data_IF_153194210930
#
_entry.id   IF_153194210930
#
_cell.length_a   1.000
_cell.length_b   1.000
_cell.length_c   1.000
_cell.angle_alpha   90.00
_cell.angle_beta   90.00
_cell.angle_gamma   90.00
#
_symmetry.space_group_name_H-M   'P 1'
#
loop_
_entity.id
_entity.type
_entity.pdbx_description
1 polymer ?
#
# COMPACT_ATOMS: atom_id res chain seq x y z
N UNK A 1 -12.78 6.35 27.75
CA UNK A 1 -12.60 6.19 26.67
C UNK A 1 -11.47 5.10 26.10
N UNK A 2 -10.50 4.53 27.00
CA UNK A 2 -9.60 3.70 26.89
C UNK A 2 -10.28 2.07 26.67
N UNK A 3 -11.44 1.57 26.54
CA UNK A 3 -11.44 -0.11 26.64
C UNK A 3 -11.49 -0.58 25.48
N UNK A 4 -11.79 0.28 24.07
CA UNK A 4 -12.24 -0.60 23.26
C UNK A 4 -10.90 -0.66 22.31
N UNK A 5 -9.29 -0.20 22.90
CA UNK A 5 -8.42 -0.72 21.67
C UNK A 5 -7.69 -1.16 22.38
N UNK A 6 -8.13 -2.14 22.85
CA UNK A 6 -7.39 -3.09 23.87
C UNK A 6 -7.52 -4.57 23.02
N UNK A 7 -6.95 -5.02 21.97
CA UNK A 7 -7.24 -6.44 20.84
C UNK A 7 -7.03 -6.39 19.57
N UNK A 8 -6.89 -4.82 18.80
CA UNK A 8 -6.68 -4.88 17.72
C UNK A 8 -5.28 -4.42 17.46
N UNK A 9 -4.72 -5.73 16.97
CA UNK A 9 -3.23 -6.21 16.28
C UNK A 9 -2.88 -4.95 15.08
N UNK A 10 -1.88 -4.16 15.43
CA UNK A 10 -1.42 -3.52 14.14
C UNK A 10 -0.69 -4.00 13.15
N UNK A 11 -1.45 -3.48 12.16
CA UNK A 11 -0.86 -4.04 10.86
C UNK A 11 -0.03 -3.21 10.08
N UNK A 12 1.14 -3.93 9.82
CA UNK A 12 2.05 -3.73 8.74
C UNK A 12 2.22 -4.34 7.61
N UNK A 13 1.90 -3.01 6.65
CA UNK A 13 1.76 -3.52 5.17
C UNK A 13 3.01 -3.07 4.53
N UNK A 14 4.03 -4.40 3.96
CA UNK A 14 5.81 -3.80 3.80
C UNK A 14 5.80 -4.79 2.84
N UNK A 15 6.80 -4.14 1.94
CA UNK A 15 7.79 -4.85 1.21
C UNK A 15 8.44 -3.68 -0.04
N UNK A 16 8.76 -4.47 -1.27
CA UNK A 16 9.45 -3.72 -1.95
C UNK A 16 8.65 -3.08 -2.64
N UNK A 17 8.69 -1.77 -3.18
CA UNK A 17 8.17 -0.95 -4.46
C UNK A 17 7.20 -1.33 -5.28
N UNK A 18 8.09 -2.10 -6.17
CA UNK A 18 7.90 -3.33 -7.01
C UNK A 18 8.36 -4.89 -6.84
N UNK A 19 8.01 -5.65 -7.33
CA UNK A 19 8.18 -6.93 -7.17
C UNK A 19 9.98 -7.14 -8.29
N UNK A 20 10.66 -7.86 -7.97
CA UNK A 20 12.17 -7.83 -8.89
C UNK A 20 12.56 -9.61 -8.94
N UNK A 21 12.55 -10.39 -7.86
CA UNK A 21 12.93 -11.31 -7.99
C UNK A 21 12.36 -12.11 -6.85
N UNK A 22 11.84 -13.60 -6.75
CA UNK A 22 11.55 -14.64 -6.01
C UNK A 22 12.79 -14.58 -4.75
N UNK A 23 13.89 -14.37 -5.06
CA UNK A 23 15.08 -14.19 -3.56
C UNK A 23 14.77 -13.14 -2.79
N UNK A 24 14.86 -11.97 -3.37
CA UNK A 24 14.73 -10.81 -2.87
C UNK A 24 13.34 -10.58 -2.32
N UNK A 25 12.46 -10.66 -2.54
CA UNK A 25 11.27 -11.34 -2.23
C UNK A 25 11.19 -11.55 -1.06
N UNK A 26 11.43 -13.21 -1.19
CA UNK A 26 11.42 -14.18 0.70
C UNK A 26 12.58 -13.09 1.05
N UNK A 27 13.65 -13.01 0.87
CA UNK A 27 14.27 -12.42 2.32
C UNK A 27 13.83 -11.11 2.91
N UNK A 28 13.18 -10.48 1.94
CA UNK A 28 12.23 -9.33 2.66
C UNK A 28 11.21 -9.68 4.03
N UNK A 29 10.29 -10.51 3.21
CA UNK A 29 9.32 -11.10 3.69
C UNK A 29 9.68 -11.75 4.77
N UNK A 30 10.85 -12.56 5.15
CA UNK A 30 11.07 -13.25 6.28
C UNK A 30 11.57 -12.37 7.47
N UNK A 31 12.48 -11.42 7.11
CA UNK A 31 12.70 -10.55 7.75
C UNK A 31 11.43 -9.29 8.26
N UNK A 32 11.19 -8.78 7.10
CA UNK A 32 9.90 -8.34 7.59
C UNK A 32 9.27 -9.04 8.74
N UNK A 33 8.45 -9.86 8.63
CA UNK A 33 7.66 -10.85 9.00
C UNK A 33 8.27 -11.01 10.37
N UNK A 34 9.31 -11.71 10.46
CA UNK A 34 9.96 -11.67 11.58
C UNK A 34 9.63 -10.50 12.75
N UNK A 35 10.66 -9.23 12.61
CA UNK A 35 10.31 -8.15 12.91
C UNK A 35 8.73 -7.93 13.59
N UNK A 36 7.84 -8.11 12.57
CA UNK A 36 6.60 -7.19 12.82
C UNK A 36 5.36 -8.11 13.83
N UNK A 37 6.18 -9.80 13.84
CA UNK A 37 5.30 -10.30 14.60
C UNK A 37 6.03 -10.62 16.04
N UNK A 38 7.12 -10.18 15.94
CA UNK A 38 7.81 -10.17 17.68
C UNK A 38 7.58 -8.89 18.47
N UNK A 39 7.03 -8.23 17.22
CA UNK A 39 6.59 -6.85 18.18
C UNK A 39 4.67 -7.24 18.56
N UNK A 40 3.76 -8.27 17.63
CA UNK A 40 2.59 -8.78 18.57
C UNK A 40 1.71 -8.11 16.96
N UNK A 41 2.03 -7.58 16.00
CA UNK A 41 1.48 -6.90 14.56
C UNK A 41 1.08 -7.93 14.01
N UNK A 42 0.59 -7.85 13.04
CA UNK A 42 0.42 -8.23 11.57
C UNK A 42 0.91 -7.87 10.58
N UNK A 43 1.58 -8.91 9.45
CA UNK A 43 2.47 -8.59 8.56
C UNK A 43 1.48 -9.07 7.56
N UNK A 44 1.60 -8.00 6.49
CA UNK A 44 1.28 -7.92 4.79
C UNK A 44 1.89 -7.75 3.76
N UNK A 45 2.59 -8.96 3.05
CA UNK A 45 3.55 -8.46 2.49
C UNK A 45 2.72 -7.56 1.14
N UNK A 46 3.90 -6.73 0.49
CA UNK A 46 3.11 -5.68 -0.78
C UNK A 46 4.53 -5.62 -1.93
N UNK A 47 4.09 -5.99 -3.10
CA UNK A 47 4.91 -5.99 -4.36
C UNK A 47 3.60 -5.35 -5.43
N UNK A 48 4.23 -4.55 -6.37
CA UNK A 48 3.63 -4.31 -7.52
C UNK A 48 4.06 -4.89 -8.48
N UNK A 49 3.23 -5.92 -9.33
CA UNK A 49 3.81 -6.47 -10.52
C UNK A 49 4.03 -5.38 -11.99
N UNK A 50 4.08 -4.33 -11.17
CA UNK A 50 4.18 -3.42 -12.70
C UNK A 50 3.79 -1.88 -11.83
N UNK A 51 4.75 -1.27 -12.68
CA UNK A 51 4.45 0.16 -12.29
C UNK A 51 3.94 1.27 -13.84
N UNK A 52 2.26 1.19 -13.70
CA UNK A 52 1.75 1.42 -15.09
C UNK A 52 1.61 3.09 -15.30
N UNK A 53 1.77 3.72 -14.35
CA UNK A 53 1.69 5.19 -13.57
C UNK A 53 2.96 6.05 -13.96
N UNK A 54 4.26 5.70 -13.98
CA UNK A 54 5.51 5.96 -13.84
C UNK A 54 5.83 7.54 -14.69
N UNK A 55 6.56 7.88 -14.02
CA UNK A 55 6.73 9.93 -15.25
C UNK A 55 7.11 9.42 -16.57
N UNK A 56 7.79 8.71 -16.64
CA UNK A 56 8.76 8.27 -17.98
C UNK A 56 8.23 6.70 -18.57
N UNK A 57 7.98 6.70 -19.66
CA UNK A 57 7.63 5.46 -20.28
C UNK A 57 9.08 4.52 -20.65
N UNK A 58 9.92 5.31 -20.54
CA UNK A 58 11.43 4.87 -20.52
C UNK A 58 11.87 3.89 -18.67
N UNK A 59 10.61 4.64 -17.36
CA UNK A 59 11.27 3.97 -16.23
C UNK A 59 10.76 2.12 -16.19
N UNK A 60 11.63 1.58 -15.35
CA UNK A 60 11.75 0.20 -15.57
C UNK A 60 9.99 -0.28 -15.00
N UNK A 61 9.12 -1.11 -15.48
CA UNK A 61 7.58 -1.40 -15.32
C UNK A 61 8.08 -2.39 -13.81
N UNK A 62 8.82 -2.99 -13.76
CA UNK A 62 8.83 -4.35 -13.47
C UNK A 62 8.21 -5.94 -14.35
N UNK A 63 8.66 -7.36 -13.74
CA UNK A 63 8.80 -8.30 -14.46
C UNK A 63 7.55 -8.66 -14.93
N UNK A 64 6.12 -7.87 -14.78
CA UNK A 64 4.83 -8.60 -15.16
C UNK A 64 4.22 -9.11 -14.13
N UNK A 65 2.53 -9.12 -14.51
CA UNK A 65 1.84 -10.13 -14.06
C UNK A 65 2.28 -11.31 -13.57
N UNK A 66 2.03 -12.19 -14.81
CA UNK A 66 2.57 -13.88 -14.94
C UNK A 66 3.30 -13.85 -14.02
N UNK A 67 5.06 -13.41 -14.12
CA UNK A 67 5.75 -13.84 -13.85
C UNK A 67 6.07 -13.31 -12.17
N UNK A 68 5.30 -12.14 -11.61
CA UNK A 68 5.28 -11.65 -10.33
C UNK A 68 4.10 -12.91 -9.91
N UNK A 69 3.47 -13.11 -10.14
CA UNK A 69 2.01 -14.34 -9.23
C UNK A 69 2.68 -15.53 -9.47
N UNK A 70 3.10 -16.22 -10.44
CA UNK A 70 3.85 -16.98 -10.13
C UNK A 70 4.86 -17.51 -9.27
N UNK A 71 5.92 -16.35 -9.10
CA UNK A 71 6.62 -15.85 -7.73
C UNK A 71 6.21 -16.07 -6.16
N UNK A 72 4.83 -15.06 -6.54
CA UNK A 72 4.09 -15.10 -5.41
C UNK A 72 3.28 -16.32 -5.08
N UNK A 73 2.78 -17.24 -5.86
CA UNK A 73 2.84 -18.51 -5.71
C UNK A 73 3.40 -19.72 -4.82
N UNK A 74 4.60 -18.85 -4.94
CA UNK A 74 5.77 -19.99 -4.73
C UNK A 74 5.96 -19.60 -3.23
N UNK A 75 6.40 -18.46 -2.92
CA UNK A 75 6.35 -17.14 -1.69
C UNK A 75 5.60 -17.84 -0.47
N UNK A 76 4.04 -18.25 -1.07
CA UNK A 76 3.04 -18.24 -0.52
C UNK A 76 3.12 -20.02 0.47
N UNK A 77 3.51 -20.79 -0.75
CA UNK A 77 4.15 -22.34 -0.80
C UNK A 77 4.94 -22.10 0.90
N UNK A 78 5.83 -21.42 0.30
CA UNK A 78 6.90 -21.32 1.64
C UNK A 78 7.08 -20.93 2.59
N UNK A 79 6.16 -19.53 2.82
CA UNK A 79 6.03 -18.88 3.93
C UNK A 79 4.68 -19.19 4.54
N UNK A 80 4.52 -19.86 5.70
CA UNK A 80 3.60 -20.01 6.33
C UNK A 80 2.69 -18.75 6.75
N UNK A 81 1.25 -18.97 6.49
CA UNK A 81 0.09 -17.68 6.54
C UNK A 81 0.48 -16.06 6.80
N UNK A 82 1.46 -16.74 4.99
CA UNK A 82 2.04 -15.31 4.31
C UNK A 82 0.57 -14.62 3.38
N UNK A 83 0.67 -13.08 3.70
CA UNK A 83 -0.71 -12.75 3.47
C UNK A 83 0.18 -11.51 2.17
N UNK A 84 -0.15 -11.29 1.13
CA UNK A 84 -0.05 -10.72 -0.08
C UNK A 84 -0.56 -9.79 -0.27
N UNK A 85 -0.46 -8.30 -0.67
CA UNK A 85 -0.98 -7.06 -1.25
C UNK A 85 -0.71 -7.01 -2.83
N UNK A 86 -1.18 -6.61 -3.65
CA UNK A 86 -0.75 -6.17 -4.73
C UNK A 86 -1.75 -5.51 -5.15
N UNK A 87 -1.22 -3.86 -5.86
CA UNK A 87 -1.95 -2.79 -6.44
C UNK A 87 -2.72 -3.30 -8.45
N UNK A 88 -3.62 -2.98 -8.34
CA UNK A 88 -4.30 -2.84 -9.83
C UNK A 88 -4.42 -2.11 -10.52
N UNK A 89 -4.37 -2.07 -11.84
CA UNK A 89 -4.91 -0.56 -12.31
C UNK A 89 -5.66 -0.49 -13.43
N UNK A 90 -6.43 -1.85 -14.03
CA UNK A 90 -7.57 -2.18 -14.97
C UNK A 90 -8.04 -3.27 -13.88
N UNK A 91 -9.11 -3.05 -14.53
CA UNK A 91 -10.47 -4.43 -14.24
C UNK A 91 -9.99 -5.59 -15.27
N UNK A 92 -9.83 -5.73 -16.01
CA UNK A 92 -8.90 -7.16 -16.27
C UNK A 92 -8.20 -8.19 -15.44
N UNK A 93 -7.07 -7.11 -14.85
CA UNK A 93 -5.86 -7.91 -14.40
C UNK A 93 -6.20 -8.47 -12.93
N UNK A 94 -7.50 -7.96 -12.19
CA UNK A 94 -8.33 -8.23 -11.03
C UNK A 94 -8.81 -10.21 -11.87
N UNK A 95 -9.49 -9.69 -13.33
CA UNK A 95 -10.45 -11.19 -13.96
C UNK A 95 -9.14 -11.70 -13.74
N UNK A 96 -8.30 -11.26 -14.32
CA UNK A 96 -7.16 -12.29 -14.66
C UNK A 96 -6.26 -12.77 -13.80
N UNK A 97 -5.97 -12.48 -12.45
CA UNK A 97 -5.22 -12.69 -11.54
C UNK A 97 -6.51 -13.90 -10.78
N UNK A 98 -7.49 -13.40 -10.83
CA UNK A 98 -8.76 -14.45 -9.80
C UNK A 98 -9.02 -15.79 -10.58
N UNK A 99 -9.08 -15.59 -11.84
CA UNK A 99 -8.87 -16.66 -13.23
C UNK A 99 -7.81 -18.00 -12.49
N UNK A 100 -6.54 -17.53 -12.97
CA UNK A 100 -5.23 -17.65 -13.08
C UNK A 100 -4.26 -18.42 -11.83
N UNK A 101 -4.49 -17.25 -10.35
CA UNK A 101 -4.05 -17.57 -9.43
C UNK A 101 -5.07 -17.68 -8.41
N UNK A 102 -6.15 -18.19 -8.21
CA UNK A 102 -6.93 -18.14 -7.34
C UNK A 102 -6.29 -18.11 -5.80
N UNK A 103 -6.65 -17.06 -5.12
CA UNK A 103 -6.54 -16.88 -3.38
C UNK A 103 -5.17 -16.45 -3.86
N UNK A 104 -4.26 -16.50 -4.44
CA UNK A 104 -2.49 -16.01 -4.25
C UNK A 104 -2.55 -14.56 -3.77
N UNK A 105 -3.64 -14.06 -3.83
CA UNK A 105 -3.69 -12.18 -3.42
C UNK A 105 -4.86 -12.50 -2.45
N UNK A 106 -4.49 -11.69 -1.44
CA UNK A 106 -5.30 -11.30 0.05
C UNK A 106 -5.45 -10.03 0.11
N UNK A 107 -5.15 -8.74 -0.61
CA UNK A 107 -5.89 -7.14 -0.34
C UNK A 107 -5.18 -7.08 -1.61
N UNK A 108 -5.93 -6.20 -2.14
CA UNK A 108 -6.24 -5.46 -3.50
C UNK A 108 -5.84 -4.30 -3.02
N UNK A 109 -5.22 -3.26 -3.74
CA UNK A 109 -4.64 -2.06 -3.67
C UNK A 109 -5.35 -1.04 -5.16
N UNK A 110 -5.84 0.17 -4.34
CA UNK A 110 -6.32 0.93 -5.53
C UNK A 110 -4.92 1.84 -5.36
N UNK A 111 -4.31 2.54 -6.61
CA UNK A 111 -3.22 3.66 -6.82
C UNK A 111 -3.85 4.65 -6.16
N UNK A 112 -2.66 5.67 -5.64
CA UNK A 112 -3.89 7.07 -5.82
C UNK A 112 -4.45 7.57 -7.07
N UNK A 113 -3.69 7.80 -8.01
CA UNK A 113 -4.13 8.54 -9.12
C UNK A 113 -5.40 7.83 -9.50
N UNK A 114 -5.84 5.99 -8.94
CA UNK A 114 -6.95 5.49 -9.94
C UNK A 114 -8.05 5.90 -8.32
N UNK A 115 -7.64 6.59 -7.33
CA UNK A 115 -8.75 6.28 -6.32
C UNK A 115 -10.57 6.92 -6.70
N UNK A 116 -9.95 7.09 -8.20
CA UNK A 116 -11.49 7.73 -8.15
C UNK A 116 -12.24 6.52 -9.26
N UNK A 117 -11.67 5.87 -9.56
CA UNK A 117 -11.78 5.30 -10.87
C UNK A 117 -13.20 3.69 -10.63
N UNK A 118 -14.10 4.20 -10.51
CA UNK A 118 -15.28 3.68 -10.19
C UNK A 118 -15.11 1.95 -10.10
N UNK A 119 -15.30 1.66 -11.60
CA UNK A 119 -15.34 0.27 -12.49
C UNK A 119 -14.00 -0.66 -11.49
N UNK A 120 -12.59 0.02 -11.45
CA UNK A 120 -11.80 -0.78 -11.13
C UNK A 120 -12.26 -1.00 -9.57
N UNK A 121 -12.40 0.10 -8.46
CA UNK A 121 -12.84 -0.47 -7.05
C UNK A 121 -14.14 -0.96 -7.07
N UNK A 122 -15.11 -1.13 -7.89
CA UNK A 122 -16.35 -1.75 -7.44
C UNK A 122 -15.86 -3.30 -8.31
N UNK A 123 -15.02 -3.42 -9.14
CA UNK A 123 -14.48 -4.94 -9.71
C UNK A 123 -13.81 -5.82 -8.42
N UNK A 124 -13.13 -4.72 -7.72
CA UNK A 124 -11.92 -5.15 -6.43
C UNK A 124 -12.86 -5.52 -5.45
N UNK A 125 -14.01 -4.75 -5.41
CA UNK A 125 -14.73 -4.84 -4.06
C UNK A 125 -15.34 -6.43 -4.57
N UNK A 126 -15.79 -6.20 -5.62
CA UNK A 126 -17.08 -8.11 -6.32
C UNK A 126 -15.93 -8.91 -5.78
N UNK A 127 -14.57 -9.10 -5.64
CA UNK A 127 -13.92 -10.04 -5.27
C UNK A 127 -14.37 -10.40 -3.71
N UNK A 128 -14.54 -10.13 -2.77
CA UNK A 128 -14.94 -10.31 -1.58
C UNK A 128 -13.62 -10.26 -0.71
N UNK A 129 -12.86 -10.05 -1.15
CA UNK A 129 -11.92 -9.45 -0.58
C UNK A 129 -11.15 -7.93 0.17
N UNK A 130 -10.33 -8.10 1.11
CA UNK A 130 -10.58 -6.67 1.63
C UNK A 130 -9.43 -5.94 0.27
N UNK A 131 -10.06 -4.52 0.71
CA UNK A 131 -9.20 -3.57 -0.39
C UNK A 131 -8.42 -2.25 0.34
N UNK A 132 -7.69 -1.85 -0.31
CA UNK A 132 -6.82 -0.68 0.11
C UNK A 132 -6.64 0.54 -0.71
N UNK A 133 -7.27 1.71 -0.73
CA UNK A 133 -7.50 2.38 -1.17
C UNK A 133 -6.44 3.52 -1.24
N UNK A 134 -5.09 3.61 -1.73
CA UNK A 134 -4.25 5.20 -1.48
C UNK A 134 -4.94 5.96 -1.74
N UNK A 135 -5.17 7.21 -0.62
CA UNK A 135 -6.11 8.18 -0.85
C UNK A 135 -5.07 9.39 -1.85
N UNK A 136 -5.85 9.77 -3.32
CA UNK A 136 -4.78 10.88 -3.76
C UNK A 136 -4.91 12.05 -3.48
N UNK A 137 -3.34 12.50 -3.73
CA UNK A 137 -3.08 13.69 -3.29
C UNK A 137 -4.01 14.82 -3.55
N UNK A 138 -4.58 15.07 -4.45
CA UNK A 138 -5.45 15.99 -4.84
C UNK A 138 -6.96 15.72 -4.13
N UNK A 139 -7.00 14.80 -3.13
CA UNK A 139 -8.37 15.01 -2.42
C UNK A 139 -8.84 15.35 -1.23
N UNK A 140 -9.46 15.96 -0.57
CA UNK A 140 -9.41 16.30 0.80
C UNK A 140 -9.95 15.23 1.52
N UNK A 141 -9.58 15.39 3.05
CA UNK A 141 -10.26 14.29 3.92
C UNK A 141 -11.23 13.29 3.89
N UNK A 142 -12.61 14.42 4.33
CA UNK A 142 -13.46 14.20 4.19
C UNK A 142 -14.22 13.15 2.61
N UNK A 143 -13.49 13.40 1.14
CA UNK A 143 -14.08 13.45 -0.04
C UNK A 143 -13.62 11.81 0.26
N UNK A 144 -12.90 10.79 1.42
CA UNK A 144 -13.01 9.37 0.95
C UNK A 144 -14.10 8.81 1.75
N UNK A 145 -15.30 9.61 2.35
CA UNK A 145 -16.51 8.93 2.45
C UNK A 145 -17.17 8.29 0.96
N UNK A 146 -16.77 8.84 -0.44
CA UNK A 146 -17.23 8.59 -1.58
C UNK A 146 -16.52 7.02 -2.28
N UNK A 147 -15.40 6.66 -1.00
CA UNK A 147 -14.69 5.40 -1.56
C UNK A 147 -15.73 4.15 -1.03
N UNK A 148 -16.68 4.30 0.23
CA UNK A 148 -17.25 3.54 1.06
C UNK A 148 -18.64 3.18 -0.22
N UNK A 149 -19.57 4.35 -0.97
CA UNK A 149 -20.57 3.95 -1.99
C UNK A 149 -19.73 3.08 -3.00
N UNK A 150 -18.92 2.65 -3.13
CA UNK A 150 -18.44 1.85 -4.38
C UNK A 150 -17.63 0.36 -3.87
N UNK A 151 -17.35 0.40 -2.54
CA UNK A 151 -16.73 -1.02 -1.96
C UNK A 151 -18.00 -1.94 -1.87
N UNK A 152 -19.05 -1.52 -2.14
CA UNK A 152 -19.63 -3.18 -1.86
C UNK A 152 -19.80 -4.40 -2.42
N UNK A 153 -19.98 -5.37 -1.14
CA UNK A 153 -19.51 -6.54 -1.61
C UNK A 153 -17.60 -6.62 -0.81
N UNK A 154 -16.79 -5.66 -0.66
CA UNK A 154 -15.51 -5.91 -0.21
C UNK A 154 -16.10 -6.17 1.45
N UNK A 155 -14.88 -7.37 1.96
CA UNK A 155 -14.61 -7.97 3.28
C UNK A 155 -14.25 -6.70 4.09
N UNK A 156 -13.16 -5.96 3.99
CA UNK A 156 -12.97 -4.65 4.47
C UNK A 156 -12.60 -3.73 3.58
N UNK A 157 -12.36 -2.83 3.85
CA UNK A 157 -11.70 -1.20 3.19
C UNK A 157 -11.13 -0.40 4.07
N UNK A 158 -9.56 -0.42 3.72
CA UNK A 158 -8.72 0.59 3.79
C UNK A 158 -8.17 1.62 3.49
N UNK A 159 -8.44 3.34 3.98
CA UNK A 159 -8.02 4.10 3.23
C UNK A 159 -6.58 4.63 3.63
N UNK A 160 -5.72 4.39 2.55
CA UNK A 160 -3.95 4.43 3.09
C UNK A 160 -3.83 6.53 2.42
N UNK A 161 -3.49 6.68 3.77
CA UNK A 161 -2.97 8.55 4.11
C UNK A 161 -1.47 8.63 3.39
N UNK A 162 -1.11 9.17 2.42
CA UNK A 162 -0.42 9.16 1.94
C UNK A 162 0.47 10.51 1.25
N UNK A 163 0.51 11.45 1.92
CA UNK A 163 0.36 13.07 1.72
C UNK A 163 -0.59 13.95 0.71
N UNK A 164 -0.19 14.87 0.85
CA UNK A 164 -1.10 15.82 -0.18
C UNK A 164 -0.46 16.79 -0.92
N UNK A 165 -0.50 17.09 -2.12
CA UNK A 165 0.01 17.91 -2.92
C UNK A 165 0.40 19.61 -2.31
N UNK A 166 1.42 19.63 -2.57
CA UNK A 166 2.03 21.13 -1.82
C UNK A 166 2.41 22.21 -2.53
N UNK A 167 2.04 22.70 -3.71
CA UNK A 167 2.39 23.25 -4.73
C UNK A 167 2.96 22.54 -5.98
N UNK A 168 4.40 22.39 -6.48
CA UNK A 168 4.79 21.22 -7.33
C UNK A 168 5.43 20.51 -6.69
N UNK A 169 5.57 19.62 -7.74
CA UNK A 169 6.50 18.35 -7.03
C UNK A 169 6.99 18.24 -5.17
N UNK A 170 5.79 18.30 -4.82
CA UNK A 170 6.49 18.37 -2.93
C UNK A 170 4.71 17.82 -2.62
N UNK A 171 4.74 17.15 -1.46
CA UNK A 171 4.11 16.14 -0.85
C UNK A 171 4.13 17.11 0.78
N UNK A 172 2.76 17.11 1.55
CA UNK A 172 2.90 17.49 2.91
C UNK A 172 1.44 16.67 3.64
N UNK A 173 1.66 16.55 5.09
CA UNK A 173 0.94 15.69 5.40
C UNK A 173 0.17 16.28 6.71
N UNK A 174 -1.14 16.27 6.45
CA UNK A 174 -2.05 17.37 7.02
C UNK A 174 -2.09 16.52 8.25
N UNK A 175 -2.07 16.78 9.51
CA UNK A 175 -2.24 15.97 10.31
C UNK A 175 -3.47 16.16 11.41
N UNK A 176 -4.38 17.33 10.77
CA UNK A 176 -5.11 17.78 11.26
C UNK A 176 -6.48 16.83 10.09
N UNK A 177 -6.15 16.52 9.17
CA UNK A 177 -6.73 16.15 7.69
C UNK A 177 -6.69 14.64 8.35
N UNK A 178 -5.50 13.97 8.63
CA UNK A 178 -5.39 12.49 9.44
C UNK A 178 -6.02 12.36 10.63
N UNK A 179 -6.53 12.81 11.21
CA UNK A 179 -6.96 13.26 12.89
C UNK A 179 -8.47 12.88 12.28
N UNK A 180 -9.15 13.75 11.56
CA UNK A 180 -10.27 13.55 10.99
C UNK A 180 -10.80 12.30 10.42
N UNK A 181 -9.74 11.73 10.11
CA UNK A 181 -9.86 10.37 9.04
C UNK A 181 -10.09 9.07 10.18
N UNK A 182 -9.12 9.77 11.44
CA UNK A 182 -9.03 8.80 12.55
C UNK A 182 -10.41 8.73 13.30
N UNK A 183 -10.82 9.93 13.70
CA UNK A 183 -12.18 9.85 13.99
C UNK A 183 -13.07 9.28 13.40
N UNK A 184 -13.69 9.52 12.61
CA UNK A 184 -14.50 9.06 11.72
C UNK A 184 -14.34 7.32 11.35
N UNK A 185 -13.07 6.86 10.91
CA UNK A 185 -12.97 5.58 10.08
C UNK A 185 -11.99 4.51 11.06
N UNK A 186 -11.56 5.16 12.07
CA UNK A 186 -10.48 4.30 13.18
C UNK A 186 -9.70 3.32 12.72
N UNK A 187 -9.68 2.38 12.66
CA UNK A 187 -9.43 0.78 12.22
C UNK A 187 -8.68 0.47 11.11
N UNK A 188 -9.41 1.67 9.65
CA UNK A 188 -9.51 1.00 8.75
C UNK A 188 -8.26 2.68 8.04
N UNK A 189 -7.86 3.08 8.67
CA UNK A 189 -7.00 4.31 8.71
C UNK A 189 -5.35 3.87 8.07
N UNK A 190 -4.69 3.61 7.07
CA UNK A 190 -3.15 3.19 7.22
C UNK A 190 -2.46 4.61 6.63
N UNK A 191 -1.11 4.54 7.45
CA UNK A 191 -0.64 5.92 7.18
C UNK A 191 0.92 5.43 6.20
N UNK A 192 1.07 5.87 4.82
CA UNK A 192 1.92 5.26 4.19
C UNK A 192 3.21 6.71 4.61
N UNK A 193 4.30 5.76 5.72
CA UNK A 193 5.26 6.48 5.93
C UNK A 193 6.04 7.13 4.80
N UNK A 194 6.08 6.19 3.67
CA UNK A 194 7.67 6.03 2.78
C UNK A 194 6.79 7.32 1.94
N UNK A 195 5.88 7.06 1.09
CA UNK A 195 5.04 8.29 0.21
C UNK A 195 5.23 9.33 1.01
N UNK A 196 4.93 10.06 1.86
CA UNK A 196 4.28 11.08 2.62
C UNK A 196 5.32 12.16 2.42
N UNK A 197 6.69 11.69 2.37
CA UNK A 197 8.06 12.08 2.61
C UNK A 197 8.58 12.44 0.77
N UNK A 198 7.83 11.88 -0.42
CA UNK A 198 8.31 11.52 -1.60
C UNK A 198 8.08 13.12 -2.51
N UNK A 199 9.04 13.17 -3.24
CA UNK A 199 9.02 14.29 -3.81
C UNK A 199 8.70 13.79 -5.70
N UNK A 200 6.73 13.74 -5.94
CA UNK A 200 6.74 13.07 -7.38
C UNK A 200 6.88 13.81 -8.47
N UNK A 201 7.86 13.66 -9.31
CA UNK A 201 8.68 14.03 -10.19
C UNK A 201 10.07 14.83 -10.30
N UNK A 202 10.23 14.88 -8.85
CA UNK A 202 11.49 16.13 -8.20
C UNK A 202 12.78 15.56 -9.27
N UNK A 203 13.10 14.28 -9.74
CA UNK A 203 14.26 13.96 -10.68
C UNK A 203 14.10 14.18 -11.90
N UNK A 204 13.07 14.55 -12.32
CA UNK A 204 12.49 14.75 -13.88
C UNK A 204 12.31 13.74 -14.53
N UNK A 205 12.58 12.23 -14.43
CA UNK A 205 12.51 10.98 -14.73
C UNK A 205 11.86 9.76 -13.46
N UNK A 206 12.38 10.11 -12.51
CA UNK A 206 11.84 9.84 -11.58
C UNK A 206 11.28 10.15 -10.58
N UNK A 207 10.74 9.76 -9.25
CA UNK A 207 10.54 10.66 -7.83
C UNK A 207 11.84 10.94 -7.08
N UNK A 208 11.95 11.61 -6.43
CA UNK A 208 12.69 11.91 -5.16
C UNK A 208 11.90 11.44 -3.84
N UNK A 209 12.94 11.75 -2.86
CA UNK A 209 12.31 11.86 -1.72
C UNK A 209 13.61 11.79 -0.12
N UNK A 210 13.20 12.04 0.78
CA UNK A 210 13.53 12.27 2.23
C UNK A 210 13.40 11.02 3.04
N UNK A 211 13.72 9.90 2.46
CA UNK A 211 13.55 8.40 3.18
C UNK A 211 14.14 9.25 5.14
N UNK A 212 14.92 9.22 5.19
CA UNK A 212 15.65 10.04 6.21
C UNK A 212 14.58 10.85 7.44
N UNK A 213 13.11 10.63 6.64
CA UNK A 213 12.24 11.08 7.61
C UNK A 213 10.92 10.36 7.76
N UNK A 214 10.97 9.04 7.06
CA UNK A 214 10.55 8.00 7.59
C UNK A 214 10.00 7.71 9.02
N UNK A 215 11.32 7.33 9.91
CA UNK A 215 10.89 7.14 11.09
C UNK A 215 10.60 8.34 11.77
N UNK A 216 10.57 9.47 11.50
CA UNK A 216 9.91 10.66 12.15
C UNK A 216 8.22 10.89 11.65
N UNK A 217 8.66 10.27 10.90
CA UNK A 217 6.56 10.52 9.77
C UNK A 217 5.82 9.12 10.80
N UNK A 218 6.40 7.65 11.00
CA UNK A 218 5.80 6.88 11.82
C UNK A 218 5.56 7.49 13.04
N UNK A 219 6.64 7.70 13.62
CA UNK A 219 6.40 8.32 15.00
C UNK A 219 6.13 9.44 15.24
N UNK A 220 5.65 10.26 14.59
CA UNK A 220 4.00 11.28 14.78
C UNK A 220 2.80 10.81 14.46
N UNK A 221 2.88 9.94 13.08
CA UNK A 221 1.60 9.53 12.93
C UNK A 221 0.94 8.33 14.26
N UNK A 222 1.93 8.00 14.71
CA UNK A 222 1.61 6.53 16.00
C UNK A 222 1.50 7.30 17.20
N UNK A 223 1.70 8.83 17.28
CA UNK A 223 1.45 9.34 18.86
C UNK A 223 -0.36 10.55 18.03
N UNK A 224 -0.45 10.61 17.14
CA UNK A 224 -1.78 10.83 16.84
C UNK A 224 -2.97 9.47 17.11
N UNK A 225 -2.12 8.50 16.94
CA UNK A 225 -3.11 6.77 17.29
C UNK A 225 -3.22 6.07 16.16
N UNK A 226 -2.88 6.66 15.08
CA UNK A 226 -2.19 5.47 13.90
C UNK A 226 -2.03 4.05 14.18
N UNK A 227 -2.06 3.52 13.80
CA UNK A 227 -2.09 1.85 14.52
C UNK A 227 -1.36 0.79 13.02
N UNK A 228 -1.82 1.71 11.60
CA UNK A 228 -1.51 0.80 10.71
C UNK A 228 -0.67 1.28 10.15
N UNK A 229 0.63 0.86 9.28
CA UNK A 229 1.60 1.29 8.03
C UNK A 229 1.77 0.94 7.26
N UNK A 230 2.22 1.40 6.36
CA UNK A 230 2.59 1.26 4.75
C UNK A 230 3.71 1.64 4.74
N UNK A 231 4.54 0.43 4.22
CA UNK A 231 6.12 0.91 4.71
C UNK A 231 6.67 0.22 2.64
N UNK A 232 7.53 1.08 2.34
CA UNK A 232 8.48 0.48 1.13
C UNK A 232 9.94 0.04 2.01
N UNK A 233 10.29 -1.43 1.93
CA UNK A 233 11.79 -1.65 2.09
C UNK A 233 12.57 -2.51 1.33
N UNK A 234 13.48 -2.57 1.28
CA UNK A 234 14.67 -2.79 0.10
C UNK A 234 15.93 -3.01 0.88
N UNK A 235 16.56 -3.96 0.33
CA UNK A 235 18.11 -4.39 1.10
C UNK A 235 19.04 -3.75 0.74
N UNK A 236 18.67 -2.95 -0.62
CA UNK A 236 19.86 -2.13 -0.74
C UNK A 236 18.89 -1.02 -1.03
N UNK A 237 18.54 0.05 -0.44
CA UNK A 237 17.54 1.35 -1.18
C UNK A 237 18.40 1.96 -2.16
N UNK A 238 19.91 2.24 -2.10
CA UNK A 238 19.78 2.75 -3.62
C UNK A 238 20.12 2.14 -4.41
N UNK A 239 19.73 1.05 -4.86
CA UNK A 239 20.20 0.35 -5.98
C UNK A 239 18.38 -0.09 -6.46
N UNK A 240 17.43 0.47 -5.31
CA UNK A 240 16.01 -0.01 -5.21
C UNK A 240 15.23 0.63 -6.69
N UNK A 241 14.77 -0.29 -7.76
CA UNK A 241 13.96 0.35 -9.46
C UNK A 241 13.28 1.22 -9.29
N UNK A 242 13.02 1.61 -8.14
CA UNK A 242 11.64 2.89 -7.54
C UNK A 242 11.90 3.12 -6.43
N UNK A 243 10.78 4.11 -5.76
CA UNK A 243 10.99 4.64 -4.04
C UNK A 243 11.43 3.94 -3.05
#
# INVERSE_FOLDING_TARGET
MNTLIQGLKMKIIAGPCQHESYVDSLEIIERCKEIVEDLGGEYIFKASYDKANRTSAQSVRGPGIKRTLDDFYKLKSEVEGLRILTDVHETYNIDWIEDEWPGIIDMYQIPAFLCRQTDLIQRAAATGKPINIKKGQFLAPWDVAQFFTKTEGAKEVYITERGTSFGYNRLVVDFTGLQYLLDNYRTNIIFDATHSVQEPGGMGRSSGGSRQYVPRMCRAAAAIGVKNFFLEVHEDPERAPSD
#
